data_IF_435640003463
#
_entry.id   IF_435640003463
#
_cell.length_a   1.000
_cell.length_b   1.000
_cell.length_c   1.000
_cell.angle_alpha   90.00
_cell.angle_beta   90.00
_cell.angle_gamma   90.00
#
_symmetry.space_group_name_H-M   'P 1'
#
loop_
_entity.id
_entity.type
_entity.pdbx_description
1 polymer ?
#
# COMPACT_ATOMS: atom_id res chain seq x y z
N UNK A 1 20.79 -7.92 5.98
CA UNK A 1 21.25 -6.91 5.16
C UNK A 1 22.38 -6.51 5.30
N UNK A 2 22.94 -6.22 6.85
CA UNK A 2 24.29 -5.36 7.10
C UNK A 2 25.17 -6.46 6.38
N UNK A 3 25.01 -7.93 6.32
CA UNK A 3 26.44 -8.68 5.74
C UNK A 3 25.87 -8.58 4.38
N UNK A 4 24.62 -8.52 3.96
CA UNK A 4 24.88 -8.40 2.31
C UNK A 4 25.37 -6.84 1.63
N UNK A 5 25.14 -5.98 2.64
CA UNK A 5 25.81 -4.32 2.01
C UNK A 5 27.24 -4.74 2.04
N UNK A 6 27.86 -5.37 3.27
CA UNK A 6 29.58 -5.69 3.63
C UNK A 6 29.72 -6.21 2.14
N UNK A 7 29.34 -7.39 1.57
CA UNK A 7 29.57 -8.53 0.45
C UNK A 7 29.32 -7.42 -0.79
N UNK A 8 29.15 -5.63 -0.61
CA UNK A 8 28.79 -5.02 -1.48
C UNK A 8 27.40 -5.65 -2.86
N UNK A 9 26.55 -5.81 -2.04
CA UNK A 9 25.08 -6.44 -2.67
C UNK A 9 24.03 -5.19 -2.35
N UNK A 10 24.27 -4.73 -3.70
CA UNK A 10 22.89 -2.90 -3.58
C UNK A 10 21.91 -3.34 -3.35
N UNK A 11 21.14 -4.57 -4.14
CA UNK A 11 19.62 -4.89 -3.66
C UNK A 11 19.22 -5.72 -2.30
N UNK A 12 19.24 -4.69 -1.48
CA UNK A 12 18.69 -5.52 -0.13
C UNK A 12 17.28 -5.05 0.45
N UNK A 13 16.98 -5.59 1.22
CA UNK A 13 15.15 -5.64 1.84
C UNK A 13 15.30 -4.43 2.81
N UNK A 14 16.22 -3.23 2.89
CA UNK A 14 16.16 -2.14 3.87
C UNK A 14 15.55 -1.01 2.67
N UNK A 15 14.66 -0.35 3.27
CA UNK A 15 14.16 1.19 2.79
C UNK A 15 14.02 2.14 3.91
N UNK A 16 14.69 3.69 3.63
CA UNK A 16 13.33 4.57 4.59
C UNK A 16 12.09 5.22 3.96
N UNK A 17 11.63 5.05 5.53
CA UNK A 17 9.54 5.41 4.68
C UNK A 17 9.94 6.57 3.62
N UNK A 18 9.18 6.80 2.92
CA UNK A 18 8.84 7.65 1.62
C UNK A 18 8.38 9.06 1.93
N UNK A 19 9.28 9.95 1.87
CA UNK A 19 8.96 11.42 2.14
C UNK A 19 8.31 11.88 4.08
N UNK A 20 7.35 12.37 3.54
CA UNK A 20 6.48 12.39 5.49
C UNK A 20 5.51 11.67 5.48
N UNK A 21 5.50 10.35 5.07
CA UNK A 21 4.63 9.01 5.42
C UNK A 21 4.92 8.24 6.71
N UNK A 22 3.85 8.17 8.12
CA UNK A 22 4.39 7.51 8.94
C UNK A 22 5.05 5.90 8.13
N UNK A 23 6.09 5.57 9.34
CA UNK A 23 6.32 4.07 9.01
C UNK A 23 5.05 2.76 8.73
N UNK A 24 5.33 2.51 7.27
CA UNK A 24 3.90 1.65 6.59
C UNK A 24 3.52 0.70 7.61
N UNK A 25 4.29 -0.23 8.74
CA UNK A 25 4.15 -1.29 9.52
C UNK A 25 3.62 -0.45 11.08
N UNK A 26 3.71 0.44 10.87
CA UNK A 26 3.01 1.33 12.43
C UNK A 26 1.77 0.80 12.69
N UNK A 27 1.60 -0.05 13.72
CA UNK A 27 -0.13 -0.26 13.88
C UNK A 27 -0.38 0.65 14.75
N UNK A 28 -1.18 1.85 13.76
CA UNK A 28 -1.95 3.20 14.05
C UNK A 28 -3.17 2.94 13.41
N UNK A 29 -3.97 3.43 13.55
CA UNK A 29 -5.42 3.50 13.26
C UNK A 29 -5.38 5.04 12.15
N UNK A 30 -6.15 4.22 10.44
CA UNK A 30 -6.40 5.77 9.39
C UNK A 30 -6.40 7.29 10.10
N UNK A 31 -7.19 7.07 11.14
CA UNK A 31 -7.39 8.47 11.45
C UNK A 31 -6.21 9.25 12.27
N UNK A 32 -5.32 8.44 13.25
CA UNK A 32 -3.97 8.66 13.81
C UNK A 32 -3.02 8.84 12.93
N UNK A 33 -2.67 8.12 11.59
CA UNK A 33 -2.54 8.36 10.53
C UNK A 33 -2.30 9.73 9.83
N UNK A 34 -4.14 9.95 9.30
CA UNK A 34 -4.14 10.76 8.66
C UNK A 34 -3.53 12.06 9.67
N UNK A 35 -4.41 12.37 10.93
CA UNK A 35 -3.88 13.41 11.90
C UNK A 35 -2.23 14.07 11.72
N UNK A 36 -1.43 12.90 11.76
CA UNK A 36 0.14 13.25 11.56
C UNK A 36 0.23 13.59 9.96
N UNK A 37 -0.07 12.61 8.75
CA UNK A 37 0.48 12.74 7.77
C UNK A 37 -0.13 14.51 7.39
N UNK A 38 -1.54 14.84 7.37
CA UNK A 38 -2.10 15.85 6.79
C UNK A 38 -1.53 17.23 7.02
N UNK A 39 -0.81 17.37 8.15
CA UNK A 39 -0.06 18.47 8.17
C UNK A 39 1.18 18.66 7.31
N UNK A 40 1.86 17.97 6.71
CA UNK A 40 2.71 18.16 5.56
C UNK A 40 2.31 18.67 4.15
N UNK A 41 1.19 18.34 4.25
CA UNK A 41 0.77 18.81 2.70
C UNK A 41 0.61 20.67 2.19
N UNK A 42 0.53 21.10 3.30
CA UNK A 42 0.30 22.65 2.95
C UNK A 42 2.03 23.01 2.49
N UNK A 43 2.69 22.26 3.49
CA UNK A 43 4.44 22.43 3.48
C UNK A 43 5.20 22.27 2.06
N UNK A 44 4.61 21.13 1.73
CA UNK A 44 5.18 20.53 0.42
C UNK A 44 4.79 21.05 -0.69
N UNK A 45 5.67 21.94 -1.69
CA UNK A 45 5.47 22.33 -3.00
C UNK A 45 5.40 21.35 -4.25
N UNK A 46 6.23 20.34 -3.65
CA UNK A 46 6.76 19.44 -4.68
C UNK A 46 5.51 17.89 -5.01
N UNK A 47 4.29 18.04 -4.62
CA UNK A 47 3.30 16.98 -4.36
C UNK A 47 3.60 15.76 -3.33
N UNK A 48 2.62 15.20 -2.43
CA UNK A 48 2.59 14.59 -1.57
C UNK A 48 1.35 13.68 -1.95
N UNK A 49 1.32 12.43 -1.47
CA UNK A 49 0.34 11.69 -1.37
C UNK A 49 0.14 10.94 0.01
N UNK A 50 -1.42 10.88 0.07
CA UNK A 50 -1.93 10.11 1.36
C UNK A 50 -1.84 8.54 1.14
N UNK A 51 -1.12 7.40 1.23
CA UNK A 51 -1.81 6.15 1.12
C UNK A 51 -2.48 5.41 2.53
N UNK A 52 -3.80 4.95 1.22
CA UNK A 52 -4.48 4.18 2.18
C UNK A 52 -4.44 2.51 2.09
N UNK A 53 -3.84 1.69 2.99
CA UNK A 53 -3.59 0.21 2.36
C UNK A 53 -5.01 -0.80 3.30
N UNK A 54 -5.61 -0.78 2.02
CA UNK A 54 -7.03 -1.56 1.96
C UNK A 54 -6.26 -2.79 2.25
N UNK A 55 -7.14 -3.27 3.82
CA UNK A 55 -7.07 -5.18 4.39
C UNK A 55 -8.27 -5.79 3.59
N UNK A 56 -9.30 -5.37 3.22
CA UNK A 56 -10.20 -5.82 2.78
C UNK A 56 -10.50 -6.17 0.91
N UNK A 57 -11.00 -7.69 0.52
CA UNK A 57 -10.85 -7.34 -0.86
C UNK A 57 -12.08 -6.34 -1.51
N UNK A 58 -13.13 -6.36 -1.04
CA UNK A 58 -14.30 -6.03 -1.36
C UNK A 58 -14.28 -4.80 -0.87
N UNK A 59 -13.83 -3.84 -0.59
CA UNK A 59 -14.29 -2.40 0.54
C UNK A 59 -15.82 -2.34 0.22
N UNK A 60 -16.34 -1.73 1.58
CA UNK A 60 -17.94 -1.03 1.23
C UNK A 60 -17.81 0.19 0.25
N UNK A 61 -18.50 0.43 -0.79
CA UNK A 61 -18.11 1.25 -1.56
C UNK A 61 -18.83 2.81 -0.42
N UNK A 62 -20.02 2.83 0.04
CA UNK A 62 -20.44 3.96 0.69
C UNK A 62 -19.10 4.55 2.21
N UNK A 63 -19.14 3.27 2.54
CA UNK A 63 -17.89 3.73 3.54
C UNK A 63 -16.47 4.63 2.91
N UNK A 64 -16.11 4.03 1.50
CA UNK A 64 -15.16 5.05 0.78
C UNK A 64 -15.38 6.09 0.35
N UNK A 65 -16.62 6.01 0.03
CA UNK A 65 -17.30 7.71 -0.22
C UNK A 65 -17.08 8.51 1.22
N UNK A 66 -17.63 7.71 2.75
CA UNK A 66 -17.53 8.75 3.37
C UNK A 66 -16.22 9.43 3.96
N UNK A 67 -15.47 8.16 3.73
CA UNK A 67 -13.63 8.46 3.96
C UNK A 67 -13.47 9.39 3.12
N UNK A 68 -13.30 9.25 2.00
CA UNK A 68 -13.25 9.76 1.19
C UNK A 68 -13.58 12.02 1.13
N UNK A 69 -14.81 11.65 1.52
CA UNK A 69 -15.29 13.27 1.70
C UNK A 69 -14.49 13.58 3.21
N UNK A 70 -14.22 12.72 4.52
CA UNK A 70 -14.03 12.93 5.26
C UNK A 70 -12.61 13.93 5.58
N UNK A 71 -11.74 13.39 4.08
CA UNK A 71 -10.12 13.38 4.16
C UNK A 71 -10.44 15.08 3.23
N UNK A 72 -11.08 14.83 2.68
CA UNK A 72 -11.28 15.99 1.89
C UNK A 72 -11.84 17.62 2.13
N UNK A 73 -12.37 17.44 3.32
CA UNK A 73 -13.12 18.49 4.04
C UNK A 73 -12.80 18.67 5.15
N UNK A 74 -12.47 17.90 5.88
CA UNK A 74 -11.69 17.43 7.19
C UNK A 74 -10.31 17.68 7.92
N UNK A 75 -9.41 17.68 6.21
CA UNK A 75 -7.86 17.98 6.40
C UNK A 75 -7.38 18.39 5.15
N UNK A 76 -6.04 18.56 5.41
CA UNK A 76 -5.53 19.47 4.46
C UNK A 76 -4.58 18.75 3.32
N UNK A 77 -5.01 17.19 2.93
CA UNK A 77 -4.26 16.37 2.11
C UNK A 77 -5.12 16.63 0.66
N UNK A 78 -4.41 17.22 -0.12
CA UNK A 78 -4.76 17.65 -1.31
C UNK A 78 -4.47 16.21 -2.73
N UNK A 79 -3.66 15.18 -2.11
CA UNK A 79 -3.74 13.95 -3.05
C UNK A 79 -4.08 12.20 -1.87
N UNK A 80 -4.75 11.41 -2.34
CA UNK A 80 -4.28 10.48 -2.12
C UNK A 80 -4.92 9.26 -2.36
N UNK A 81 -4.38 7.65 -1.99
CA UNK A 81 -4.90 7.06 -2.87
C UNK A 81 -5.56 5.28 -2.10
N UNK A 82 -6.59 4.99 -2.72
CA UNK A 82 -7.20 3.82 -1.72
C UNK A 82 -6.12 2.66 -2.71
N UNK A 83 -5.00 1.79 -1.76
CA UNK A 83 -4.66 0.82 -2.66
C UNK A 83 -5.05 -0.42 -2.37
N UNK A 84 -5.39 -1.29 -3.05
CA UNK A 84 -6.12 -2.70 -3.20
C UNK A 84 -4.65 -3.74 -3.06
N UNK A 85 -4.41 -4.43 -3.02
CA UNK A 85 -3.42 -5.51 -3.34
C UNK A 85 -4.09 -6.29 -4.38
N UNK A 86 -3.76 -6.98 -5.38
CA UNK A 86 -4.01 -7.68 -6.38
C UNK A 86 -3.11 -9.10 -6.17
N UNK A 87 -4.09 -10.27 -6.81
CA UNK A 87 -3.64 -11.51 -6.91
C UNK A 87 -4.01 -11.70 -8.83
N UNK A 88 -3.48 -11.93 -9.73
CA UNK A 88 -3.66 -12.47 -10.74
C UNK A 88 -3.60 -13.52 -11.26
N UNK A 89 -4.08 -14.44 -11.48
CA UNK A 89 -4.23 -15.97 -11.87
C UNK A 89 -3.22 -16.16 -13.50
N UNK A 90 -2.51 -16.93 -13.65
CA UNK A 90 -1.87 -16.84 -14.98
C UNK A 90 -2.62 -18.02 -15.68
N UNK A 91 -3.64 -18.69 -14.66
CA UNK A 91 -3.95 -20.30 -16.24
C UNK A 91 -5.31 -19.68 -16.49
N UNK A 92 -6.22 -18.52 -15.49
CA UNK A 92 -7.31 -18.37 -16.13
C UNK A 92 -7.88 -17.24 -15.76
N UNK A 93 -6.86 -16.16 -15.70
CA UNK A 93 -6.88 -14.57 -15.86
C UNK A 93 -7.56 -14.06 -14.53
N UNK A 94 -7.81 -14.79 -13.50
CA UNK A 94 -8.80 -14.36 -12.44
C UNK A 94 -7.50 -13.62 -12.00
N UNK A 95 -8.83 -11.79 -11.41
CA UNK A 95 -7.87 -10.83 -10.81
C UNK A 95 -9.37 -11.08 -9.31
N UNK A 96 -8.14 -11.05 -8.72
CA UNK A 96 -8.60 -10.94 -7.30
C UNK A 96 -8.23 -9.87 -6.18
N UNK A 97 -8.56 -9.55 -4.78
CA UNK A 97 -8.44 -8.74 -3.91
C UNK A 97 -7.46 -9.76 -2.95
N UNK A 98 -6.56 -8.22 -2.50
CA UNK A 98 -5.19 -9.34 -1.42
C UNK A 98 -4.03 -10.31 -2.02
N UNK A 99 -3.10 -10.54 -1.32
CA UNK A 99 -1.70 -11.26 -2.12
C UNK A 99 -2.29 -13.07 -1.50
N UNK A 100 -3.05 -13.46 -2.47
CA UNK A 100 -3.57 -14.76 -2.17
C UNK A 100 -2.48 -15.71 -2.89
N UNK A 101 -1.81 -17.02 -2.09
CA UNK A 101 -1.16 -18.33 -2.40
C UNK A 101 -1.58 -19.11 -3.64
N UNK A 102 -2.74 -18.68 -4.27
CA UNK A 102 -3.60 -19.54 -5.25
C UNK A 102 -4.76 -18.69 -5.84
N UNK A 103 -5.13 -18.95 -6.81
CA UNK A 103 -6.23 -18.31 -7.19
C UNK A 103 -7.56 -19.06 -6.44
N UNK A 104 -8.41 -18.09 -6.61
CA UNK A 104 -9.52 -18.10 -5.88
C UNK A 104 -10.33 -19.61 -6.52
N UNK A 105 -10.51 -19.15 -7.85
CA UNK A 105 -11.63 -19.62 -8.85
C UNK A 105 -10.94 -20.99 -9.54
N UNK A 106 -9.83 -21.28 -9.86
CA UNK A 106 -9.51 -22.82 -10.53
C UNK A 106 -8.53 -23.61 -9.38
N UNK A 107 -7.79 -22.51 -8.36
CA UNK A 107 -6.77 -23.21 -7.67
C UNK A 107 -5.46 -23.12 -7.88
N UNK A 108 -5.07 -22.78 -8.93
CA UNK A 108 -3.64 -22.62 -9.60
C UNK A 108 -2.69 -21.85 -8.50
N UNK A 109 -1.83 -22.98 -8.13
CA UNK A 109 -0.62 -21.37 -7.44
C UNK A 109 0.04 -20.69 -8.48
N UNK A 110 0.26 -20.28 -9.52
CA UNK A 110 0.58 -19.79 -10.91
C UNK A 110 -0.40 -18.13 -10.63
N UNK A 111 0.33 -17.68 -9.52
CA UNK A 111 -0.09 -16.52 -9.82
C UNK A 111 0.83 -15.23 -9.63
N UNK A 112 0.84 -13.79 -10.10
CA UNK A 112 1.17 -12.94 -10.14
C UNK A 112 0.65 -11.78 -9.31
N UNK A 113 1.53 -10.64 -8.29
CA UNK A 113 1.16 -10.19 -7.49
C UNK A 113 1.38 -8.43 -8.17
N UNK A 114 0.13 -7.75 -7.93
CA UNK A 114 0.05 -6.40 -8.43
C UNK A 114 -0.22 -5.51 -7.10
N UNK A 115 0.79 -4.56 -6.93
CA UNK A 115 0.40 -3.96 -6.05
C UNK A 115 0.65 -2.04 -6.46
N UNK A 116 0.21 -1.07 -5.13
CA UNK A 116 1.22 0.53 -6.10
C UNK A 116 2.13 0.54 -5.09
N UNK A 117 3.52 0.74 -5.97
CA UNK A 117 4.59 1.39 -5.54
C UNK A 117 4.44 2.39 -4.60
N UNK A 118 5.08 3.71 -5.01
CA UNK A 118 4.63 5.20 -5.00
C UNK A 118 3.98 5.82 -4.84
N UNK A 119 3.43 5.40 -6.06
CA UNK A 119 2.20 6.33 -7.00
C UNK A 119 1.57 5.84 -8.33
N UNK A 120 1.96 4.58 -8.56
CA UNK A 120 1.34 3.46 -9.75
C UNK A 120 1.24 1.65 -9.08
N UNK A 121 0.34 1.34 -10.00
CA UNK A 121 0.29 0.26 -9.94
C UNK A 121 1.32 -0.90 -10.53
N UNK A 122 1.89 -1.54 -10.21
CA UNK A 122 3.39 -2.44 -10.92
C UNK A 122 3.05 -3.74 -10.40
N UNK A 123 3.61 -4.70 -11.52
CA UNK A 123 3.60 -6.30 -10.89
C UNK A 123 5.30 -6.03 -10.13
N UNK A 124 4.52 -7.03 -8.83
CA UNK A 124 5.77 -7.01 -7.51
C UNK A 124 6.91 -7.77 -7.64
N UNK A 125 6.88 -8.86 -9.00
CA UNK A 125 8.12 -9.19 -9.46
C UNK A 125 9.09 -8.57 -9.71
N UNK A 126 8.73 -7.71 -10.10
CA UNK A 126 9.93 -6.54 -11.07
C UNK A 126 10.31 -5.45 -10.15
N UNK A 127 9.82 -5.69 -9.07
CA UNK A 127 10.18 -4.90 -7.48
C UNK A 127 11.74 -5.24 -6.91
N UNK A 128 12.35 -4.17 -6.33
CA UNK A 128 13.29 -4.51 -6.10
C UNK A 128 13.48 -5.21 -4.48
N UNK A 129 13.78 -5.58 -3.66
CA UNK A 129 13.91 -6.37 -1.96
C UNK A 129 13.44 -5.36 -1.41
N UNK A 130 14.23 -4.02 -1.38
CA UNK A 130 13.54 -3.13 0.03
C UNK A 130 12.06 -2.98 -0.57
N UNK A 131 11.25 -2.51 -1.92
CA UNK A 131 10.11 -2.47 -1.96
C UNK A 131 9.11 -3.90 -1.40
N UNK A 132 9.89 -5.04 -2.11
CA UNK A 132 9.21 -6.53 -1.81
C UNK A 132 9.49 -6.36 -0.16
N UNK A 133 10.27 -6.06 0.67
CA UNK A 133 9.96 -5.71 2.19
C UNK A 133 8.97 -4.48 2.64
N UNK A 134 9.18 -3.70 2.26
CA UNK A 134 7.80 -2.36 2.43
C UNK A 134 6.20 -3.27 2.40
N UNK A 135 6.15 -3.70 0.84
CA UNK A 135 4.71 -4.30 0.70
C UNK A 135 4.53 -5.69 2.04
N UNK A 136 5.28 -5.76 2.40
CA UNK A 136 4.90 -6.96 3.39
C UNK A 136 4.65 -6.90 4.99
N UNK A 137 5.52 -5.33 5.21
CA UNK A 137 5.22 -4.69 6.24
C UNK A 137 4.10 -3.90 6.13
N UNK A 138 3.55 -3.33 5.47
CA UNK A 138 2.55 -2.91 5.34
C UNK A 138 1.42 -2.95 6.30
N UNK A 139 1.27 -2.02 7.01
CA UNK A 139 -0.23 -2.58 8.24
C UNK A 139 -1.34 -1.86 7.30
N UNK A 140 -2.42 -3.07 7.14
CA UNK A 140 -3.24 -2.79 6.09
C UNK A 140 -4.33 -2.98 7.28
N UNK A 141 -5.34 -1.35 6.94
CA UNK A 141 -6.65 -1.27 7.63
C UNK A 141 -8.00 -1.75 7.18
N UNK A 142 -9.00 -1.86 7.55
CA UNK A 142 -10.26 -2.10 7.59
C UNK A 142 -10.89 -1.10 6.86
N UNK A 143 -11.89 -0.66 5.93
CA UNK A 143 -12.83 0.44 5.90
C UNK A 143 -13.12 0.84 7.46
N UNK A 144 -14.26 -0.42 7.65
CA UNK A 144 -14.85 -0.18 9.01
C UNK A 144 -14.54 -0.19 9.81
N UNK A 145 -13.15 0.17 10.42
CA UNK A 145 -12.68 0.80 11.48
C UNK A 145 -11.94 2.29 11.82
N UNK A 146 -13.31 2.76 11.35
CA UNK A 146 -13.11 4.55 11.16
C UNK A 146 -14.29 4.98 11.37
#
# INVERSE_FOLDING_TARGET
ALKLLKEGVRDVPVYYSNGTHVYVGAPITLAEKLSIEHKFFPLLSGGNIFHVWLGEAYPDPEALLKLSWKIAKDTQVGYFAYTKDLTICEECATVSGGLLDACPNCYSPNVRYWSRVTGYYQEVSGWNEAKKRELRERYRVGVLSL
#
